data_IF_894523246918
#
_entry.id   IF_894523246918
#
_cell.length_a   1.000
_cell.length_b   1.000
_cell.length_c   1.000
_cell.angle_alpha   90.00
_cell.angle_beta   90.00
_cell.angle_gamma   90.00
#
_symmetry.space_group_name_H-M   'P 1'
#
loop_
_entity.id
_entity.type
_entity.pdbx_description
1 polymer ?
#
# COMPACT_ATOMS: atom_id res chain seq x y z
N UNK A 1 1.18 -3.17 5.41
CA UNK A 1 -0.14 -4.16 5.41
C UNK A 1 0.03 -4.93 3.95
N UNK A 2 -0.99 -6.19 4.23
CA UNK A 2 -1.23 -6.91 3.23
C UNK A 2 -2.58 -7.26 3.13
N UNK A 3 -2.88 -7.49 2.24
CA UNK A 3 -4.14 -7.83 1.43
C UNK A 3 -4.40 -8.92 0.78
N UNK A 4 -5.41 -9.49 1.30
CA UNK A 4 -5.33 -10.72 0.76
C UNK A 4 -6.92 -10.65 -0.31
N UNK A 5 -6.91 -11.75 -1.38
CA UNK A 5 -7.90 -11.46 -2.65
C UNK A 5 -7.90 -13.13 -2.87
N UNK A 6 -8.67 -13.97 -2.10
CA UNK A 6 -8.73 -15.18 -2.39
C UNK A 6 -10.12 -15.52 -3.54
N UNK A 7 -10.35 -14.36 -3.97
CA UNK A 7 -11.60 -14.54 -4.79
C UNK A 7 -11.92 -13.76 -5.69
N UNK A 8 -10.75 -12.49 -5.86
CA UNK A 8 -9.94 -11.56 -6.97
C UNK A 8 -11.46 -10.75 -7.36
N UNK A 9 -11.67 -10.45 -6.16
CA UNK A 9 -12.60 -9.59 -6.06
C UNK A 9 -12.20 -8.34 -5.42
N UNK A 10 -11.34 -7.74 -5.22
CA UNK A 10 -10.83 -6.30 -5.18
C UNK A 10 -10.45 -5.61 -6.01
N UNK A 11 -11.15 -4.75 -6.52
CA UNK A 11 -10.96 -3.85 -8.10
C UNK A 11 -9.79 -3.01 -7.48
N UNK A 12 -9.22 -2.37 -8.88
CA UNK A 12 -7.98 -1.49 -8.06
C UNK A 12 -8.52 0.16 -7.49
N UNK A 13 -9.68 0.43 -7.60
CA UNK A 13 -9.92 1.44 -6.62
C UNK A 13 -9.45 1.10 -5.40
N UNK A 14 -10.09 -0.32 -4.33
CA UNK A 14 -9.72 -0.17 -3.48
C UNK A 14 -8.55 -0.13 -3.17
N UNK A 15 -7.11 -0.44 -4.04
CA UNK A 15 -6.17 -0.14 -3.39
C UNK A 15 -5.50 1.38 -3.80
N UNK A 16 -6.39 1.78 -4.43
CA UNK A 16 -6.24 3.61 -4.97
C UNK A 16 -6.66 4.38 -3.39
N UNK A 17 -8.04 3.92 -3.30
CA UNK A 17 -8.32 4.17 -1.76
C UNK A 17 -7.45 4.07 -0.68
N UNK A 18 -6.76 2.79 -0.75
CA UNK A 18 -5.94 2.69 0.42
C UNK A 18 -4.69 4.02 0.37
N UNK A 19 -4.02 4.13 -0.37
CA UNK A 19 -2.79 4.91 -0.80
C UNK A 19 -3.68 6.32 -0.42
N UNK A 20 -4.98 6.49 -0.65
CA UNK A 20 -5.29 7.89 -0.56
C UNK A 20 -5.44 8.32 1.00
N UNK A 21 -5.80 6.89 1.58
CA UNK A 21 -6.27 6.92 3.19
C UNK A 21 -5.11 7.20 3.89
N UNK A 22 -4.15 6.89 3.55
CA UNK A 22 -2.98 6.47 4.63
C UNK A 22 -2.24 7.60 3.99
N UNK A 23 -2.30 8.33 2.91
CA UNK A 23 -1.64 9.62 2.60
C UNK A 23 -2.51 10.87 3.54
N UNK A 24 -3.56 11.02 3.59
CA UNK A 24 -4.30 11.96 4.40
C UNK A 24 -4.27 11.72 5.88
N UNK A 25 -3.37 10.67 5.99
CA UNK A 25 -3.41 10.33 7.44
C UNK A 25 -1.88 10.81 7.64
N UNK A 26 -1.30 11.31 6.62
CA UNK A 26 0.24 11.72 6.95
C UNK A 26 1.41 10.72 6.21
N UNK A 27 1.23 9.29 6.10
CA UNK A 27 2.19 8.82 5.08
C UNK A 27 3.18 9.72 4.23
N UNK A 28 3.94 9.76 4.09
CA UNK A 28 4.87 10.47 3.37
C UNK A 28 5.88 9.45 1.72
N UNK A 29 5.37 8.45 1.70
CA UNK A 29 5.99 7.02 1.19
C UNK A 29 5.35 6.12 1.03
N UNK A 30 5.34 5.87 -0.31
CA UNK A 30 4.81 3.87 -0.36
C UNK A 30 5.05 3.12 -1.73
N UNK A 31 5.32 1.81 -1.19
CA UNK A 31 5.38 1.13 -1.97
C UNK A 31 4.48 -0.51 -1.80
N UNK A 32 4.03 -0.84 -3.42
CA UNK A 32 3.33 -2.14 -3.46
C UNK A 32 3.45 -3.31 -4.42
N UNK A 33 3.79 -4.06 -3.64
CA UNK A 33 5.16 -5.07 -3.98
C UNK A 33 6.59 -4.55 -4.27
N UNK A 34 6.58 -4.57 -5.30
CA UNK A 34 8.23 -4.57 -5.75
C UNK A 34 8.32 -2.47 -6.25
N UNK A 35 6.88 -1.89 -6.69
CA UNK A 35 7.14 -0.60 -7.32
C UNK A 35 6.33 0.32 -6.24
N UNK A 36 7.17 1.40 -6.47
CA UNK A 36 7.05 2.90 -6.34
C UNK A 36 6.13 3.23 -6.09
N UNK A 37 5.46 4.36 -5.35
CA UNK A 37 4.02 5.11 -5.45
C UNK A 37 4.95 6.07 -6.07
N UNK A 38 4.50 7.02 -7.26
CA UNK A 38 4.82 8.55 -7.16
C UNK A 38 3.74 9.15 -7.23
N UNK A 39 3.57 10.92 -7.85
CA UNK A 39 2.39 11.47 -7.88
C UNK A 39 1.57 11.18 -8.86
N UNK A 40 1.94 10.41 -10.25
CA UNK A 40 1.50 10.05 -11.21
C UNK A 40 1.01 8.33 -11.12
N UNK A 41 1.42 8.05 -10.09
CA UNK A 41 1.03 6.44 -10.20
C UNK A 41 -0.45 6.28 -10.12
N UNK A 42 -0.81 4.87 -11.47
CA UNK A 42 -2.22 4.79 -11.36
C UNK A 42 -2.32 3.31 -11.10
N UNK A 43 -3.48 2.61 -10.78
CA UNK A 43 -3.72 1.76 -10.54
C UNK A 43 -4.76 1.48 -11.85
N UNK A 44 -4.54 0.20 -12.38
CA UNK A 44 -5.46 0.21 -13.85
C UNK A 44 -6.07 -1.24 -13.84
N UNK A 45 -6.73 -1.89 -14.78
CA UNK A 45 -7.33 -3.24 -15.01
C UNK A 45 -8.39 -3.53 -13.85
N UNK A 46 -8.94 -4.37 -13.38
CA UNK A 46 -9.65 -5.00 -13.01
C UNK A 46 -9.31 -6.18 -11.89
N UNK A 47 -10.51 -6.38 -11.15
CA UNK A 47 -10.29 -7.53 -9.76
C UNK A 47 -9.48 -8.86 -10.60
N UNK A 48 -8.85 -9.27 -9.84
CA UNK A 48 -7.47 -10.17 -10.37
C UNK A 48 -6.92 -10.16 -11.67
N UNK A 49 -6.52 -8.82 -12.23
CA UNK A 49 -5.89 -8.31 -13.01
C UNK A 49 -5.38 -7.01 -13.19
N UNK A 50 -4.87 -6.61 -12.01
CA UNK A 50 -4.47 -5.16 -11.50
C UNK A 50 -3.26 -4.83 -11.82
N UNK A 51 -2.68 -4.05 -12.17
CA UNK A 51 -1.44 -3.18 -12.67
C UNK A 51 -1.81 -2.15 -11.82
N UNK A 52 0.32 -1.96 -11.50
CA UNK A 52 0.65 -0.01 -11.35
C UNK A 52 1.60 -0.11 -12.16
N UNK A 53 1.03 1.17 -12.40
CA UNK A 53 2.07 1.76 -13.41
C UNK A 53 2.48 0.61 -15.09
N UNK A 54 1.22 -0.21 -15.31
CA UNK A 54 1.70 -1.03 -16.17
C UNK A 54 2.59 -2.12 -15.66
N UNK A 55 3.11 -2.87 -14.21
CA UNK A 55 3.27 -3.79 -13.90
C UNK A 55 2.20 -4.71 -13.30
N UNK A 56 2.18 -5.34 -13.27
CA UNK A 56 0.82 -6.43 -13.06
C UNK A 56 1.21 -6.97 -11.59
N UNK A 57 0.33 -6.79 -10.88
CA UNK A 57 0.02 -7.48 -9.54
C UNK A 57 -0.34 -8.53 -9.26
N UNK A 58 -0.26 -9.54 -8.36
CA UNK A 58 -0.76 -10.58 -7.63
C UNK A 58 -1.01 -10.51 -6.09
N UNK A 59 -1.91 -10.77 -5.89
CA UNK A 59 -2.21 -11.12 -4.46
C UNK A 59 -1.52 -12.03 -3.86
N UNK A 60 -1.16 -12.50 -2.95
CA UNK A 60 -1.29 -11.06 -1.38
C UNK A 60 -0.66 -9.61 -1.77
N UNK A 61 -1.65 -8.98 -2.07
CA UNK A 61 -1.15 -7.03 -2.25
C UNK A 61 -0.73 -6.66 -0.77
N UNK A 62 0.79 -6.26 -1.44
CA UNK A 62 1.88 -5.80 -0.17
C UNK A 62 1.71 -4.21 0.16
N UNK A 63 1.53 -3.64 0.92
CA UNK A 63 1.78 -2.37 0.79
C UNK A 63 2.69 -1.70 1.96
N UNK A 64 3.55 -1.03 1.31
CA UNK A 64 4.64 -0.47 2.64
C UNK A 64 4.36 1.26 2.66
N UNK A 65 4.26 2.06 4.03
CA UNK A 65 4.05 3.09 3.89
C UNK A 65 4.75 3.63 4.99
N UNK A 66 5.60 4.92 4.90
CA UNK A 66 6.21 5.29 5.98
C UNK A 66 5.56 6.46 6.82
N UNK A 67 5.18 6.38 7.69
CA UNK A 67 4.17 7.85 8.91
C UNK A 67 4.75 7.28 10.12
N UNK A 68 3.09 7.77 10.69
CA UNK A 68 2.89 7.45 12.08
C UNK A 68 2.67 5.80 12.53
N UNK A 69 2.60 5.30 12.71
CA UNK A 69 2.20 3.80 12.63
C UNK A 69 0.67 3.10 13.14
N UNK A 70 0.63 3.96 14.35
CA UNK A 70 -0.53 3.69 15.40
C UNK A 70 -1.68 4.78 14.07
N UNK A 71 -1.24 5.75 13.78
CA UNK A 71 -2.15 6.81 13.32
C UNK A 71 -1.85 6.20 11.60
N UNK A 72 -1.37 5.94 11.12
CA UNK A 72 -1.84 5.14 9.75
C UNK A 72 -2.60 3.75 9.81
N UNK A 73 -2.37 3.35 10.82
CA UNK A 73 -3.50 1.73 10.83
C UNK A 73 -5.03 2.19 11.54
N UNK A 74 -5.15 3.10 12.21
CA UNK A 74 -6.54 3.82 12.71
C UNK A 74 -7.35 4.42 11.65
N UNK A 75 -6.53 4.58 10.42
CA UNK A 75 -6.93 5.31 9.51
C UNK A 75 -7.53 4.49 8.10
N UNK A 76 -6.89 3.42 8.33
CA UNK A 76 -7.52 2.22 7.46
C UNK A 76 -8.57 1.64 8.45
N UNK A 77 -8.54 1.32 9.72
CA UNK A 77 -9.87 0.69 10.26
C UNK A 77 -11.03 1.47 10.79
N UNK A 78 -11.29 3.00 9.55
CA UNK A 78 -12.66 3.46 9.96
C UNK A 78 -13.76 3.23 9.38
N UNK A 79 -14.51 3.33 10.53
CA UNK A 79 -15.94 2.40 9.73
C UNK A 79 -16.31 2.81 8.50
N UNK A 80 -16.15 1.90 7.34
CA UNK A 80 -17.05 2.45 6.03
C UNK A 80 -15.73 2.30 5.17
N UNK A 81 -14.56 1.88 6.08
CA UNK A 81 -13.59 2.47 4.84
C UNK A 81 -12.74 1.33 3.94
N UNK A 82 -11.49 1.56 4.24
CA UNK A 82 -11.05 0.29 3.34
C UNK A 82 -11.15 -0.90 3.92
N UNK A 83 -10.51 -1.58 4.99
CA UNK A 83 -10.74 -2.37 6.15
C UNK A 83 -11.95 -3.02 5.73
N UNK A 84 -13.15 -2.40 5.85
CA UNK A 84 -14.40 -3.02 5.53
C UNK A 84 -14.83 -3.24 4.00
N UNK A 85 -14.15 -2.73 3.15
CA UNK A 85 -14.54 -2.64 1.89
C UNK A 85 -13.62 -3.79 1.25
N UNK A 86 -12.30 -4.57 1.70
CA UNK A 86 -11.87 -5.38 1.72
C UNK A 86 -12.73 -6.59 2.24
N UNK A 87 -13.11 -6.67 3.72
CA UNK A 87 -14.09 -7.51 4.15
C UNK A 87 -15.05 -7.75 3.15
N UNK A 88 -16.32 -6.98 2.54
CA UNK A 88 -17.02 -7.31 1.92
C UNK A 88 -16.70 -7.59 0.57
N UNK A 89 -15.75 -7.35 0.11
CA UNK A 89 -14.93 -8.13 -1.30
C UNK A 89 -14.87 -9.49 -0.98
N UNK A 90 -14.52 -10.47 0.71
CA UNK A 90 -14.19 -11.59 0.83
C UNK A 90 -12.50 -11.40 1.21
N UNK A 91 -12.25 -10.45 1.09
CA UNK A 91 -10.58 -10.49 1.04
C UNK A 91 -10.31 -10.57 3.02
N UNK A 92 -9.01 -9.94 3.36
CA UNK A 92 -9.01 -10.00 4.68
C UNK A 92 -7.58 -9.22 4.35
N UNK A 93 -7.42 -7.99 5.28
CA UNK A 93 -6.02 -7.03 5.77
C UNK A 93 -5.73 -7.21 6.64
N UNK A 94 -4.24 -7.81 6.75
CA UNK A 94 -3.48 -6.99 8.01
C UNK A 94 -2.57 -6.38 7.90
N UNK A 95 -2.39 -5.47 9.12
CA UNK A 95 -1.91 -4.31 9.13
C UNK A 95 -0.53 -4.72 10.50
N UNK A 96 0.61 -4.50 9.93
CA UNK A 96 2.10 -4.66 10.74
C UNK A 96 2.36 -3.41 11.18
N UNK A 97 2.85 -2.74 12.41
CA UNK A 97 3.11 -1.41 12.26
C UNK A 97 4.92 -1.99 12.66
N UNK A 98 5.63 -1.18 12.26
CA UNK A 98 6.99 -0.90 12.61
C UNK A 98 7.65 0.26 12.54
N UNK A 99 8.54 0.67 13.17
CA UNK A 99 9.61 1.69 13.03
C UNK A 99 10.41 1.65 12.46
N UNK A 100 10.95 0.53 11.46
CA UNK A 100 11.81 0.60 10.66
C UNK A 100 11.62 0.06 9.51
N UNK A 101 10.43 0.72 9.12
CA UNK A 101 10.40 -0.10 7.63
C UNK A 101 11.15 0.82 6.41
N UNK A 102 12.23 -0.09 5.55
CA UNK A 102 12.81 -0.10 4.49
C UNK A 102 11.98 -0.21 3.27
N UNK A 103 12.09 1.00 2.44
CA UNK A 103 11.14 1.04 0.98
C UNK A 103 12.51 0.96 0.43
N UNK A 104 12.70 0.20 -0.21
CA UNK A 104 14.20 0.26 -0.87
C UNK A 104 13.96 1.23 -2.14
N UNK A 105 12.68 1.19 -3.11
CA UNK A 105 12.36 2.02 -4.42
C UNK A 105 12.53 3.02 -4.53
N UNK A 106 12.43 3.78 -2.78
CA UNK A 106 12.99 5.12 -2.72
C UNK A 106 13.92 5.42 -2.03
N UNK A 107 14.67 4.73 -2.14
CA UNK A 107 16.33 4.87 -1.86
C UNK A 107 17.13 5.17 -2.62
N UNK A 108 16.67 3.64 -3.80
CA UNK A 108 17.88 3.87 -4.95
C UNK A 108 17.66 5.13 -5.40
N UNK A 109 18.05 5.42 -6.66
CA UNK A 109 19.46 6.27 -6.87
C UNK A 109 20.21 7.05 -6.41
N UNK A 110 19.35 7.58 -5.31
CA UNK A 110 19.39 8.84 -4.65
C UNK A 110 20.14 8.36 -3.38
N UNK A 111 19.99 6.88 -2.62
CA UNK A 111 20.25 6.66 -1.62
C UNK A 111 19.96 7.77 -0.67
N UNK A 112 20.35 7.16 0.41
CA UNK A 112 20.39 8.79 1.37
C UNK A 112 19.38 8.97 1.91
N UNK A 113 17.91 9.15 0.96
CA UNK A 113 16.84 9.89 0.99
C UNK A 113 16.63 9.61 2.74
N UNK A 114 16.32 8.32 3.14
CA UNK A 114 15.99 7.73 4.33
C UNK A 114 17.17 7.47 5.00
N UNK A 115 17.76 8.31 5.37
CA UNK A 115 19.30 7.70 5.75
C UNK A 115 19.10 6.37 6.14
N UNK A 116 18.45 6.28 5.57
CA UNK A 116 19.06 4.78 5.92
C UNK A 116 19.84 4.47 5.81
N UNK A 117 19.61 4.06 6.05
CA UNK A 117 20.30 3.67 5.75
C UNK A 117 21.12 2.93 5.87
N UNK A 118 21.22 2.58 5.26
CA UNK A 118 21.31 1.46 5.03
C UNK A 118 21.92 0.88 4.71
N UNK A 119 21.51 1.07 4.06
CA UNK A 119 21.69 1.15 4.19
C UNK A 119 21.67 0.85 3.86
N UNK A 120 21.06 1.39 3.86
CA UNK A 120 21.02 1.61 4.04
C UNK A 120 21.66 1.79 4.59
#
# INVERSE_FOLDING_TARGET
MVIADPQNRIPPEVLLDAIQELRNAGAEAFQVGDVRIGVDSAFTGSAGAIKLDGTPLTAPYTIEAIGDPPTLAAALAIPGGVLDTVRRAGGTMDVSQSDSIVIDQLRAPRTALYARPADG
#
